data_IF_034299211559
#
_entry.id   IF_034299211559
#
_cell.length_a   1.000
_cell.length_b   1.000
_cell.length_c   1.000
_cell.angle_alpha   90.00
_cell.angle_beta   90.00
_cell.angle_gamma   90.00
#
_symmetry.space_group_name_H-M   'P 1'
#
loop_
_entity.id
_entity.type
_entity.pdbx_description
1 polymer ?
#
# COMPACT_ATOMS: atom_id res chain seq x y z
N UNK A 1 13.65 -20.57 -7.06
CA UNK A 1 12.42 -21.24 -5.32
C UNK A 1 11.35 -19.77 -5.98
N UNK A 2 10.31 -19.96 -6.85
CA UNK A 2 9.80 -19.20 -6.95
C UNK A 2 8.96 -18.85 -5.85
N UNK A 3 8.59 -17.29 -5.22
CA UNK A 3 7.61 -16.92 -4.45
C UNK A 3 6.68 -16.62 -5.29
N UNK A 4 5.62 -17.40 -5.07
CA UNK A 4 4.16 -17.13 -6.11
C UNK A 4 3.88 -15.58 -4.61
N UNK A 5 4.04 -14.49 -5.10
CA UNK A 5 3.09 -13.33 -4.75
C UNK A 5 1.82 -13.99 -5.04
N UNK A 6 0.64 -14.24 -4.41
CA UNK A 6 -0.91 -13.94 -4.48
C UNK A 6 -1.08 -12.77 -5.28
N UNK A 7 -1.43 -12.94 -6.19
CA UNK A 7 -1.42 -11.77 -6.98
C UNK A 7 -2.79 -10.64 -6.26
N UNK A 8 -2.39 -9.60 -6.19
CA UNK A 8 -2.98 -8.58 -5.16
C UNK A 8 -4.04 -7.75 -5.47
N UNK A 9 -5.00 -8.28 -6.62
CA UNK A 9 -6.14 -8.14 -7.51
C UNK A 9 -6.90 -9.66 -7.40
N UNK A 10 -8.08 -9.10 -7.09
CA UNK A 10 -9.33 -10.54 -8.08
C UNK A 10 -8.75 -10.07 -9.34
N UNK A 11 -9.44 -11.18 -10.26
CA UNK A 11 -9.58 -10.82 -11.72
C UNK A 11 -10.27 -9.51 -12.41
N UNK A 12 -10.71 -8.64 -11.42
CA UNK A 12 -11.99 -7.65 -11.58
C UNK A 12 -10.78 -6.15 -11.02
N UNK A 13 -9.69 -6.44 -11.18
CA UNK A 13 -9.04 -5.46 -10.17
C UNK A 13 -9.29 -5.06 -8.65
N UNK A 14 -9.67 -6.01 -7.70
CA UNK A 14 -10.21 -5.33 -6.73
C UNK A 14 -9.10 -6.12 -5.62
N UNK A 15 -8.80 -5.44 -4.42
CA UNK A 15 -7.83 -5.58 -3.39
C UNK A 15 -8.11 -6.81 -2.96
N UNK A 16 -7.06 -7.82 -2.88
CA UNK A 16 -7.63 -9.15 -2.17
C UNK A 16 -7.02 -9.09 -0.78
N UNK A 17 -5.64 -7.78 -0.12
CA UNK A 17 -4.88 -8.01 0.77
C UNK A 17 -3.32 -8.13 0.17
N UNK A 18 -2.84 -7.79 1.20
CA UNK A 18 -0.91 -7.92 1.06
C UNK A 18 -0.30 -7.34 2.07
N UNK A 19 1.06 -7.79 1.87
CA UNK A 19 2.26 -7.54 3.14
C UNK A 19 2.26 -6.21 2.86
N UNK A 20 2.69 -5.90 4.31
CA UNK A 20 3.31 -4.52 4.30
C UNK A 20 4.35 -3.84 3.09
N UNK A 21 5.11 -4.89 2.76
CA UNK A 21 6.33 -4.57 2.09
C UNK A 21 5.19 -4.47 0.45
N UNK A 22 4.30 -5.35 -0.14
CA UNK A 22 3.54 -5.40 -1.12
C UNK A 22 2.96 -3.71 -1.11
N UNK A 23 2.38 -3.14 -0.10
CA UNK A 23 1.30 -1.92 0.06
C UNK A 23 2.80 -0.72 -0.24
N UNK A 24 3.93 -0.93 0.56
CA UNK A 24 4.97 0.05 0.26
C UNK A 24 5.29 0.30 -1.35
N UNK A 25 5.48 -0.98 -1.54
CA UNK A 25 5.84 -0.57 -3.04
C UNK A 25 4.54 0.09 -3.93
N UNK A 26 3.46 -0.59 -4.18
CA UNK A 26 2.60 -0.51 -4.95
C UNK A 26 2.42 0.93 -4.68
N UNK A 27 1.82 1.71 -3.38
CA UNK A 27 1.76 3.00 -2.87
C UNK A 27 2.93 4.02 -3.55
N UNK A 28 4.26 3.34 -3.34
CA UNK A 28 5.34 4.21 -4.02
C UNK A 28 5.41 4.29 -5.10
N UNK A 29 5.22 3.18 -5.77
CA UNK A 29 4.67 3.54 -7.03
C UNK A 29 3.99 4.14 -8.07
N UNK A 30 2.40 4.64 -6.88
CA UNK A 30 1.54 5.37 -7.03
C UNK A 30 1.98 6.42 -7.13
N UNK A 31 2.82 6.96 -6.24
CA UNK A 31 3.62 8.57 -6.14
C UNK A 31 4.39 8.49 -6.96
N UNK A 32 5.23 7.79 -7.28
CA UNK A 32 6.62 8.65 -7.99
C UNK A 32 6.12 8.05 -9.68
N UNK A 33 5.37 7.38 -9.64
CA UNK A 33 5.31 6.81 -11.86
C UNK A 33 3.83 8.05 -12.00
N UNK A 34 2.92 7.90 -10.49
CA UNK A 34 1.45 8.08 -11.38
C UNK A 34 1.19 9.45 -10.53
N UNK A 35 1.75 10.28 -9.78
CA UNK A 35 1.74 11.29 -8.96
C UNK A 35 0.70 11.82 -8.33
N UNK A 36 0.72 10.43 -7.58
CA UNK A 36 -0.80 9.95 -6.72
C UNK A 36 0.14 11.22 -5.18
N UNK A 37 -0.90 11.94 -4.69
CA UNK A 37 -0.56 13.00 -3.80
C UNK A 37 -0.86 12.92 -2.01
N UNK A 38 -1.44 11.52 -2.55
CA UNK A 38 -2.32 10.92 -0.84
C UNK A 38 -3.05 9.89 -1.33
N UNK A 39 -3.36 8.75 -0.11
CA UNK A 39 -4.37 7.96 0.13
C UNK A 39 -5.36 7.89 1.16
N UNK A 40 -6.43 7.33 0.93
CA UNK A 40 -7.79 7.06 1.72
C UNK A 40 -7.98 5.76 2.11
N UNK A 41 -7.64 5.01 3.05
CA UNK A 41 -7.85 4.16 4.10
C UNK A 41 -9.19 3.54 3.99
N UNK A 42 -9.84 2.60 2.84
CA UNK A 42 -11.52 2.50 3.41
C UNK A 42 -11.63 1.28 3.82
N UNK A 43 -12.47 1.00 4.94
CA UNK A 43 -13.04 -0.10 5.42
C UNK A 43 -14.00 -1.33 4.27
N UNK A 44 -13.76 -3.11 4.35
CA UNK A 44 -14.12 -3.44 3.46
C UNK A 44 -15.60 -3.28 3.45
N UNK A 45 -16.51 -2.79 4.65
CA UNK A 45 -18.02 -3.08 4.43
C UNK A 45 -17.99 -1.30 4.09
N UNK A 46 -16.94 -0.39 3.72
CA UNK A 46 -17.35 1.36 3.72
C UNK A 46 -18.02 1.40 5.01
N UNK A 47 -17.32 1.08 6.24
CA UNK A 47 -17.88 1.56 7.29
C UNK A 47 -16.36 2.06 8.12
N UNK A 48 -15.92 1.78 9.67
CA UNK A 48 -14.68 2.52 10.17
C UNK A 48 -13.79 1.18 10.21
N UNK A 49 -12.32 1.64 9.19
CA UNK A 49 -11.67 0.73 9.70
C UNK A 49 -11.06 -0.36 11.31
N UNK A 50 -11.35 -1.40 11.08
CA UNK A 50 -11.09 -2.04 12.31
C UNK A 50 -9.59 -1.11 12.58
N UNK A 51 -9.63 -2.09 14.18
CA UNK A 51 -8.63 -0.97 15.14
C UNK A 51 -7.21 -1.66 14.20
N UNK A 52 -7.45 -3.24 14.16
CA UNK A 52 -6.06 -3.79 13.59
C UNK A 52 -5.75 -3.21 12.41
N UNK A 53 -6.05 -2.95 11.14
CA UNK A 53 -6.12 -2.64 9.96
C UNK A 53 -5.88 -0.97 9.93
N UNK A 54 -6.24 -0.27 10.76
CA UNK A 54 -5.72 1.40 11.23
C UNK A 54 -4.38 1.27 12.21
N UNK A 55 -4.40 0.25 12.75
CA UNK A 55 -2.68 0.35 13.12
C UNK A 55 -1.91 0.06 11.99
N UNK A 56 -2.25 -1.10 11.45
CA UNK A 56 -1.34 -1.75 10.48
C UNK A 56 -0.78 -0.51 9.16
N UNK A 57 -1.81 0.36 8.96
CA UNK A 57 -1.64 1.34 8.20
C UNK A 57 -0.79 2.34 8.82
N UNK A 58 -1.61 2.46 10.40
CA UNK A 58 -0.97 3.86 10.94
C UNK A 58 0.74 3.61 10.95
N UNK A 59 0.90 2.63 11.24
CA UNK A 59 2.30 2.01 11.51
C UNK A 59 3.00 1.55 10.97
N UNK A 60 3.05 0.89 10.37
CA UNK A 60 3.44 -0.03 9.07
C UNK A 60 3.69 0.64 7.77
N UNK A 61 2.50 0.75 7.14
CA UNK A 61 2.17 1.31 5.74
C UNK A 61 2.64 2.78 5.61
N UNK A 62 1.97 3.62 6.19
CA UNK A 62 2.00 4.58 5.74
C UNK A 62 3.70 5.43 6.07
N UNK A 63 4.26 4.87 7.02
CA UNK A 63 6.12 5.25 7.21
C UNK A 63 6.53 4.97 6.40
N UNK A 64 6.41 3.46 6.27
CA UNK A 64 7.27 2.60 4.56
C UNK A 64 7.29 3.35 3.66
N UNK A 65 6.10 3.80 3.12
CA UNK A 65 5.52 4.02 1.86
C UNK A 65 6.26 5.56 1.85
N UNK A 66 6.35 6.80 2.80
CA UNK A 66 6.98 8.11 3.36
C UNK A 66 8.63 7.63 3.24
N UNK A 67 9.02 6.89 4.10
CA UNK A 67 10.95 6.78 3.75
C UNK A 67 11.08 5.99 2.22
N UNK A 68 10.77 5.38 1.72
CA UNK A 68 10.53 4.72 0.04
C UNK A 68 10.41 5.89 -0.79
N UNK A 69 9.24 6.65 -0.70
CA UNK A 69 8.81 8.11 -1.45
C UNK A 69 10.12 8.91 -1.37
N UNK A 70 10.69 9.50 0.01
CA UNK A 70 11.49 10.22 0.29
C UNK A 70 13.28 9.82 -0.42
N UNK A 71 13.42 8.44 -0.24
CA UNK A 71 14.71 8.15 -0.20
C UNK A 71 14.79 8.03 -2.00
N UNK A 72 13.64 7.37 -3.03
CA UNK A 72 14.12 7.07 -4.09
C UNK A 72 13.80 8.19 -4.82
N UNK A 73 12.82 9.34 -4.26
CA UNK A 73 12.65 11.02 -5.09
C UNK A 73 13.71 11.75 -4.75
N UNK A 74 14.89 11.42 -3.72
CA UNK A 74 16.00 11.78 -3.70
C UNK A 74 17.11 11.57 -4.48
N UNK A 75 17.12 10.55 -5.42
CA UNK A 75 17.84 9.51 -6.01
C UNK A 75 16.94 10.02 -7.88
N UNK A 76 16.00 10.80 -8.00
CA UNK A 76 15.71 10.98 -9.42
C UNK A 76 16.08 12.48 -9.45
#
# INVERSE_FOLDING_TARGET
MLSYSAAPHDRDGRWLGGSVAQWTDELTDAVLNHGACGFTLFAPDHGTPDPTTLSRWARDIAPAVREAVAKEGLTA
#
